data_IF_955541877488
#
_entry.id   IF_955541877488
#
_cell.length_a   1.000
_cell.length_b   1.000
_cell.length_c   1.000
_cell.angle_alpha   90.00
_cell.angle_beta   90.00
_cell.angle_gamma   90.00
#
_symmetry.space_group_name_H-M   'P 1'
#
loop_
_entity.id
_entity.type
_entity.pdbx_description
1 polymer ?
#
# COMPACT_ATOMS: atom_id res chain seq x y z
N UNK A 1 -25.43 14.78 3.10
CA UNK A 1 -24.36 14.56 1.73
C UNK A 1 -24.59 13.33 1.57
N UNK A 2 -24.48 13.03 0.07
CA UNK A 2 -25.03 11.37 0.32
C UNK A 2 -23.52 10.90 -0.70
N UNK A 3 -23.05 10.18 -0.05
CA UNK A 3 -21.55 10.16 -0.48
C UNK A 3 -21.21 9.23 -1.37
N UNK A 4 -20.41 8.54 -2.15
CA UNK A 4 -19.89 7.60 -2.53
C UNK A 4 -19.27 6.49 -1.69
N UNK A 5 -20.20 5.25 -1.50
CA UNK A 5 -19.76 4.27 -0.37
C UNK A 5 -19.16 3.07 -1.28
N UNK A 6 -17.88 3.21 -0.79
CA UNK A 6 -16.87 1.97 -1.18
C UNK A 6 -17.19 -0.09 -0.26
N UNK A 7 -18.03 -0.37 -0.53
CA UNK A 7 -17.93 -1.43 -0.12
C UNK A 7 -17.37 -3.18 -0.57
N UNK A 8 -16.70 -3.15 0.44
CA UNK A 8 -15.89 -4.55 -0.44
C UNK A 8 -15.94 -5.90 0.82
N UNK A 9 -16.30 -6.32 0.14
CA UNK A 9 -15.88 -7.87 0.83
C UNK A 9 -15.85 -9.28 0.22
N UNK A 10 -14.68 -9.92 0.60
CA UNK A 10 -13.84 -11.14 -0.05
C UNK A 10 -13.33 -10.64 -1.52
N UNK A 11 -12.83 -9.53 -1.41
CA UNK A 11 -12.10 -9.18 -2.86
C UNK A 11 -13.42 -8.73 -3.94
N UNK A 12 -14.79 -8.58 -3.52
CA UNK A 12 -15.86 -8.65 -4.35
C UNK A 12 -16.19 -7.03 -3.84
N UNK A 13 -16.66 -5.86 -4.79
CA UNK A 13 -17.12 -4.59 -4.67
C UNK A 13 -18.29 -4.49 -5.28
N UNK A 14 -19.12 -3.70 -4.30
CA UNK A 14 -21.16 -3.14 -5.23
C UNK A 14 -21.02 -2.48 -6.26
N UNK A 15 -21.46 -2.69 -6.59
CA UNK A 15 -21.73 -1.86 -7.93
C UNK A 15 -23.38 -1.18 -8.66
N UNK A 16 -23.50 0.01 -8.61
CA UNK A 16 -24.59 -0.06 -9.16
C UNK A 16 -24.90 0.68 -10.55
N UNK A 17 -25.98 0.99 -11.34
CA UNK A 17 -25.89 1.60 -12.35
C UNK A 17 -25.61 2.87 -12.40
N UNK A 18 -26.22 3.88 -13.25
CA UNK A 18 -26.49 5.39 -13.30
C UNK A 18 -27.67 5.74 -12.07
N UNK A 19 -28.81 5.13 -12.36
CA UNK A 19 -29.98 5.47 -11.68
C UNK A 19 -30.02 4.64 -10.16
N UNK A 20 -28.97 3.86 -9.90
CA UNK A 20 -28.72 3.57 -8.41
C UNK A 20 -29.39 2.30 -8.22
N UNK A 21 -30.23 1.22 -9.61
CA UNK A 21 -29.95 0.08 -9.34
C UNK A 21 -28.78 -1.05 -9.17
N UNK A 22 -28.98 -2.03 -8.27
CA UNK A 22 -27.70 -2.90 -8.16
C UNK A 22 -27.77 -4.02 -7.36
N UNK A 23 -26.93 -5.08 -7.13
CA UNK A 23 -25.59 -4.79 -7.42
C UNK A 23 -25.68 -5.91 -9.27
N UNK A 24 -25.09 -4.84 -9.40
CA UNK A 24 -23.99 -4.57 -11.03
C UNK A 24 -23.09 -5.43 -11.26
N UNK A 25 -22.82 -6.17 -12.31
CA UNK A 25 -21.33 -6.67 -12.63
C UNK A 25 -20.58 -5.63 -13.54
N UNK A 26 -19.42 -5.89 -13.51
CA UNK A 26 -18.68 -5.37 -14.42
C UNK A 26 -18.23 -6.73 -15.22
N UNK A 27 -17.54 -6.18 -16.81
CA UNK A 27 -17.44 -7.04 -17.71
C UNK A 27 -15.81 -6.61 -17.85
N UNK A 28 -14.90 -7.56 -18.14
CA UNK A 28 -13.28 -7.45 -18.15
C UNK A 28 -13.29 -6.79 -19.51
N UNK A 29 -12.38 -5.93 -19.69
CA UNK A 29 -12.35 -5.13 -21.37
C UNK A 29 -13.38 -4.59 -21.72
N UNK A 30 -14.00 -4.68 -21.40
CA UNK A 30 -15.20 -3.91 -22.06
C UNK A 30 -15.01 -2.61 -22.26
N UNK A 31 -15.17 -1.83 -23.44
CA UNK A 31 -15.22 -0.44 -23.67
C UNK A 31 -16.51 0.37 -24.04
N UNK A 32 -16.59 1.36 -23.30
CA UNK A 32 -17.74 2.43 -24.29
C UNK A 32 -18.09 3.06 -22.76
N UNK A 33 -19.29 3.99 -22.86
CA UNK A 33 -19.96 4.84 -21.94
C UNK A 33 -19.90 4.39 -20.35
N UNK A 34 -19.56 5.39 -19.29
CA UNK A 34 -19.85 5.06 -18.22
C UNK A 34 -21.18 4.66 -18.14
N UNK A 35 -21.47 3.40 -17.23
CA UNK A 35 -22.89 2.64 -17.05
C UNK A 35 -22.75 2.22 -15.82
N UNK A 36 -21.63 1.88 -15.17
CA UNK A 36 -21.51 1.24 -13.75
C UNK A 36 -20.60 2.45 -12.78
N UNK A 37 -21.26 2.56 -11.41
CA UNK A 37 -20.57 3.51 -10.20
C UNK A 37 -21.05 3.22 -8.97
N UNK A 38 -20.11 3.50 -8.14
CA UNK A 38 -20.30 3.33 -6.19
C UNK A 38 -21.55 3.46 -6.10
N UNK A 39 -22.36 3.11 -5.13
CA UNK A 39 -23.79 3.21 -4.55
C UNK A 39 -23.04 4.68 -3.96
N UNK A 40 -24.71 5.25 -3.39
CA UNK A 40 -24.31 6.08 -2.39
C UNK A 40 -25.13 5.42 -0.94
N UNK A 41 -24.58 6.07 -0.13
CA UNK A 41 -25.21 5.58 1.32
C UNK A 41 -26.76 5.06 1.45
N UNK A 42 -27.36 6.20 0.92
CA UNK A 42 -29.11 5.91 0.45
C UNK A 42 -29.23 4.93 0.07
N UNK A 43 -28.66 4.47 -1.36
CA UNK A 43 -28.78 3.36 -2.08
C UNK A 43 -28.63 1.91 -1.70
N UNK A 44 -27.80 2.30 -0.71
CA UNK A 44 -27.25 1.00 0.02
C UNK A 44 -28.22 0.65 1.26
N UNK A 45 -28.67 1.57 1.78
CA UNK A 45 -29.82 1.41 2.61
C UNK A 45 -30.88 0.74 2.27
N UNK A 46 -31.18 1.16 0.82
CA UNK A 46 -32.37 0.85 -0.01
C UNK A 46 -32.51 -0.32 -0.09
N UNK A 47 -31.51 -1.33 -0.32
CA UNK A 47 -30.95 -2.37 -0.70
C UNK A 47 -30.82 -3.32 0.88
N UNK A 48 -31.51 -2.59 1.58
CA UNK A 48 -30.90 -3.32 2.97
C UNK A 48 -29.82 -4.08 3.58
N UNK A 49 -28.81 -3.35 2.83
CA UNK A 49 -27.49 -3.63 3.80
C UNK A 49 -26.86 -2.69 4.57
N UNK A 50 -26.59 -3.38 5.54
CA UNK A 50 -25.81 -2.86 6.66
C UNK A 50 -24.53 -2.52 6.23
N UNK A 51 -23.64 -1.86 7.40
CA UNK A 51 -22.13 -1.67 7.19
C UNK A 51 -21.35 -1.30 8.08
N UNK A 52 -20.62 -1.22 8.63
CA UNK A 52 -19.32 -1.43 9.58
C UNK A 52 -18.47 -0.06 8.89
N UNK A 53 -18.43 1.30 8.91
CA UNK A 53 -17.47 2.57 8.33
C UNK A 53 -15.87 1.95 8.69
N UNK A 54 -15.17 2.02 8.11
CA UNK A 54 -13.88 1.74 8.25
C UNK A 54 -12.97 3.28 8.50
N UNK A 55 -13.37 3.51 7.12
CA UNK A 55 -12.45 5.13 6.71
C UNK A 55 -13.45 6.05 6.00
N UNK A 56 -13.03 7.45 5.90
CA UNK A 56 -13.57 8.03 5.19
C UNK A 56 -11.97 8.76 4.10
N UNK A 57 -11.63 8.25 3.02
CA UNK A 57 -10.74 8.72 2.06
C UNK A 57 -11.49 10.24 1.10
N UNK A 58 -10.19 10.66 1.39
CA UNK A 58 -10.29 12.10 0.67
C UNK A 58 -9.28 12.12 -0.96
N UNK A 59 -10.34 11.63 -2.11
CA UNK A 59 -9.57 11.06 -3.26
C UNK A 59 -9.38 12.27 -4.18
N UNK A 60 -8.44 12.57 -4.49
CA UNK A 60 -8.09 13.59 -5.70
C UNK A 60 -8.34 12.85 -6.99
N UNK A 61 -9.29 13.56 -7.93
CA UNK A 61 -9.37 12.89 -9.02
C UNK A 61 -9.94 13.93 -10.27
N UNK A 62 -8.82 13.97 -10.93
CA UNK A 62 -8.46 15.38 -11.58
C UNK A 62 -8.07 17.21 -10.76
N UNK A 63 -9.10 17.49 -11.03
CA UNK A 63 -9.17 18.98 -10.24
C UNK A 63 -9.76 18.17 -8.85
N UNK A 64 -10.77 17.90 -8.92
CA UNK A 64 -11.80 17.29 -7.88
C UNK A 64 -11.31 16.54 -6.44
N UNK A 65 -11.86 17.05 -5.51
CA UNK A 65 -11.64 15.93 -4.32
C UNK A 65 -13.49 15.12 -4.27
N UNK A 66 -12.79 13.86 -3.89
CA UNK A 66 -14.00 12.94 -3.64
C UNK A 66 -13.81 12.35 -1.98
N UNK A 67 -14.94 12.38 -1.20
CA UNK A 67 -14.88 12.20 0.00
C UNK A 67 -15.81 10.72 -0.05
N UNK A 68 -14.78 9.73 0.18
CA UNK A 68 -15.67 7.97 -0.08
C UNK A 68 -15.34 7.22 1.05
N UNK A 69 -16.28 7.11 1.32
CA UNK A 69 -16.53 5.95 2.43
C UNK A 69 -15.96 4.56 2.35
N UNK A 70 -15.08 4.33 3.02
CA UNK A 70 -14.61 3.12 2.92
C UNK A 70 -14.69 2.18 3.99
N UNK A 71 -16.02 1.24 3.79
CA UNK A 71 -17.17 -0.09 4.80
C UNK A 71 -17.16 -1.32 4.16
N UNK A 72 -17.19 -2.53 5.32
CA UNK A 72 -17.76 -3.48 5.39
C UNK A 72 -19.16 -3.47 5.46
N UNK A 73 -19.63 -4.52 4.78
CA UNK A 73 -21.04 -4.86 4.51
C UNK A 73 -20.98 -5.95 5.71
N UNK A 74 -22.28 -5.83 6.35
CA UNK A 74 -22.36 -7.25 7.02
C UNK A 74 -23.34 -8.14 6.48
N UNK A 75 -23.00 -9.00 5.68
CA UNK A 75 -23.59 -9.76 4.79
C UNK A 75 -22.56 -11.18 5.12
N UNK A 76 -23.61 -12.29 4.53
CA UNK A 76 -22.85 -13.10 4.49
C UNK A 76 -21.90 -13.78 3.49
N UNK A 77 -22.42 -13.43 1.94
CA UNK A 77 -21.84 -13.48 1.09
C UNK A 77 -22.40 -12.46 -0.52
N UNK A 78 -21.42 -12.10 -1.04
CA UNK A 78 -21.60 -10.76 -1.44
C UNK A 78 -22.11 -11.24 -3.48
N UNK A 79 -23.14 -11.55 -2.89
CA UNK A 79 -23.64 -12.13 -4.46
C UNK A 79 -23.99 -11.29 -5.91
N UNK A 80 -23.38 -11.25 -6.96
CA UNK A 80 -23.98 -10.86 -8.12
C UNK A 80 -22.94 -9.52 -8.03
N UNK A 81 -21.91 -9.09 -7.05
CA UNK A 81 -20.47 -7.93 -6.73
C UNK A 81 -19.60 -8.26 -7.74
N UNK A 82 -19.32 -7.32 -7.77
CA UNK A 82 -18.16 -7.64 -9.42
C UNK A 82 -16.69 -7.78 -8.46
N UNK A 83 -15.50 -8.76 -8.73
CA UNK A 83 -14.43 -9.20 -8.75
C UNK A 83 -13.79 -7.56 -8.86
N UNK A 84 -12.94 -7.21 -7.94
CA UNK A 84 -11.95 -5.66 -7.67
C UNK A 84 -10.73 -5.93 -9.63
N UNK A 85 -10.42 -7.07 -9.91
CA UNK A 85 -9.65 -7.20 -11.00
C UNK A 85 -10.30 -6.67 -12.13
N UNK A 86 -11.83 -7.33 -12.35
CA UNK A 86 -13.09 -7.11 -13.41
C UNK A 86 -13.11 -5.41 -13.65
N UNK A 87 -13.49 -5.02 -12.39
CA UNK A 87 -14.20 -4.04 -12.04
C UNK A 87 -12.73 -2.82 -12.48
N UNK A 88 -11.49 -2.83 -12.20
CA UNK A 88 -10.79 -2.23 -12.75
C UNK A 88 -10.65 -2.00 -14.73
N UNK A 89 -10.30 -3.26 -14.66
CA UNK A 89 -10.76 -3.22 -16.39
C UNK A 89 -11.94 -3.34 -16.88
N UNK A 90 -12.83 -2.53 -16.86
CA UNK A 90 -13.94 -2.06 -17.12
C UNK A 90 -14.25 -0.64 -17.29
N UNK A 91 -14.27 -0.25 -18.57
CA UNK A 91 -14.30 0.84 -19.33
C UNK A 91 -15.15 1.38 -19.20
N UNK A 92 -16.15 0.83 -18.42
CA UNK A 92 -17.82 1.42 -18.29
C UNK A 92 -18.07 1.83 -16.84
N UNK A 93 -17.03 1.64 -16.36
CA UNK A 93 -17.31 1.62 -14.83
C UNK A 93 -16.65 3.41 -14.51
N UNK A 94 -17.33 4.08 -13.65
CA UNK A 94 -16.80 5.00 -13.14
C UNK A 94 -15.47 5.47 -12.69
N UNK A 95 -14.70 6.44 -13.02
CA UNK A 95 -13.24 6.99 -13.09
C UNK A 95 -12.93 6.20 -11.50
N UNK A 96 -13.90 7.30 -10.73
CA UNK A 96 -13.51 6.97 -9.46
C UNK A 96 -13.66 6.01 -8.35
N UNK A 97 -14.64 4.87 -8.80
CA UNK A 97 -14.57 3.62 -8.44
C UNK A 97 -13.48 3.09 -8.84
N UNK A 98 -13.13 2.84 -9.81
CA UNK A 98 -11.60 2.14 -10.45
C UNK A 98 -10.70 2.73 -9.40
N UNK A 99 -10.09 3.99 -8.98
CA UNK A 99 -9.58 4.77 -8.51
C UNK A 99 -9.68 4.07 -7.35
N UNK A 100 -10.68 4.33 -6.09
CA UNK A 100 -11.10 3.45 -5.32
C UNK A 100 -10.32 2.53 -4.87
N UNK A 101 -10.92 0.72 -5.52
CA UNK A 101 -10.22 -0.39 -6.06
C UNK A 101 -8.66 -0.34 -5.99
N UNK A 102 -8.19 0.47 -6.74
CA UNK A 102 -6.66 0.85 -6.99
C UNK A 102 -6.13 1.32 -5.86
N UNK A 103 -6.41 2.20 -4.78
CA UNK A 103 -5.80 2.66 -3.89
C UNK A 103 -6.28 1.27 -2.33
N UNK A 104 -7.41 0.44 -2.63
CA UNK A 104 -7.67 -0.58 -1.30
C UNK A 104 -6.76 -1.66 -1.32
N UNK A 105 -5.96 -1.40 -2.77
CA UNK A 105 -5.07 -2.92 -2.76
C UNK A 105 -3.46 -2.33 -2.30
N UNK A 106 -3.19 -3.88 -1.05
CA UNK A 106 -1.97 -3.50 -0.78
C UNK A 106 -0.71 -2.80 -1.83
N UNK A 107 0.60 -2.53 -1.02
CA UNK A 107 2.13 -2.10 -1.37
C UNK A 107 2.55 -3.14 -0.97
N UNK A 108 2.97 -4.17 -1.26
CA UNK A 108 4.19 -4.78 -0.38
C UNK A 108 5.36 -4.11 -0.38
N UNK A 109 5.85 -4.47 0.88
CA UNK A 109 7.18 -3.82 0.99
C UNK A 109 7.57 -4.64 1.82
N UNK A 110 9.34 -4.43 1.70
CA UNK A 110 10.02 -4.78 2.29
C UNK A 110 11.34 -4.17 3.24
N UNK A 111 11.57 -3.91 4.44
CA UNK A 111 12.37 -3.35 4.81
C UNK A 111 13.14 -4.50 6.08
N UNK A 112 14.41 -3.76 6.28
CA UNK A 112 16.00 -3.84 6.99
C UNK A 112 15.96 -3.47 8.06
N UNK A 113 16.34 -3.77 9.84
CA UNK A 113 16.91 -3.68 10.34
C UNK A 113 18.13 -3.98 10.61
N UNK A 114 18.84 -3.16 10.02
CA UNK A 114 20.68 -3.13 9.77
C UNK A 114 21.02 -2.57 11.39
N UNK A 115 21.45 -3.90 11.88
CA UNK A 115 22.05 -3.65 13.55
C UNK A 115 23.75 -3.87 13.67
N UNK A 116 24.51 -3.15 13.66
CA UNK A 116 25.56 -3.14 14.38
C UNK A 116 26.29 -3.72 15.95
N UNK A 117 26.98 -3.69 16.08
CA UNK A 117 27.85 -4.64 17.22
C UNK A 117 27.39 -3.66 18.41
N UNK A 118 27.01 -2.50 18.89
CA UNK A 118 26.80 -1.33 19.28
C UNK A 118 25.62 -1.41 19.35
N UNK A 119 24.11 -2.02 18.90
CA UNK A 119 22.86 -1.97 18.82
C UNK A 119 22.57 -0.29 18.40
N UNK A 120 23.73 0.35 17.59
CA UNK A 120 23.09 1.54 16.26
C UNK A 120 22.25 0.97 15.50
N UNK A 121 21.76 1.60 14.94
CA UNK A 121 20.88 1.21 13.39
C UNK A 121 21.12 1.93 12.02
N UNK A 122 21.38 1.26 11.03
CA UNK A 122 21.22 1.85 10.10
C UNK A 122 19.86 3.21 9.49
N UNK A 123 19.99 4.39 9.09
CA UNK A 123 18.62 4.68 8.52
C UNK A 123 18.96 5.77 7.32
N UNK A 124 18.23 5.30 6.05
CA UNK A 124 18.12 5.75 5.06
C UNK A 124 17.63 7.20 5.00
N UNK A 125 17.80 8.27 4.29
CA UNK A 125 17.00 9.68 3.90
C UNK A 125 16.02 9.24 2.58
N UNK A 126 15.14 9.18 2.86
CA UNK A 126 13.88 9.11 1.07
C UNK A 126 14.56 10.46 0.03
N UNK A 127 15.07 10.09 -0.90
CA UNK A 127 15.16 11.24 -2.34
C UNK A 127 14.12 11.11 -2.79
N UNK A 128 13.02 10.31 -3.15
CA UNK A 128 11.90 10.36 -4.23
C UNK A 128 10.78 9.97 -3.29
N UNK A 129 9.89 9.60 -4.16
CA UNK A 129 8.50 9.03 -3.54
C UNK A 129 7.78 9.46 -2.48
N UNK A 130 7.26 8.67 -2.08
CA UNK A 130 6.14 9.35 -0.67
C UNK A 130 6.34 10.24 0.60
N UNK A 131 8.02 9.48 0.82
CA UNK A 131 8.42 10.07 1.96
C UNK A 131 9.75 10.44 1.91
N UNK A 132 10.07 11.27 0.44
CA UNK A 132 10.60 12.55 0.48
C UNK A 132 11.28 13.09 1.64
N UNK A 133 12.59 13.47 1.69
CA UNK A 133 13.04 13.68 2.93
C UNK A 133 12.85 13.26 4.71
N UNK A 134 12.30 12.14 4.51
CA UNK A 134 12.07 11.22 6.09
C UNK A 134 13.37 10.62 5.97
N UNK A 135 13.54 10.01 7.53
CA UNK A 135 14.17 8.82 7.75
C UNK A 135 13.81 8.09 7.76
N UNK A 136 13.60 6.26 7.03
CA UNK A 136 13.53 5.10 7.33
C UNK A 136 14.14 4.34 7.11
N UNK A 137 13.78 2.62 7.62
CA UNK A 137 14.69 1.61 7.57
C UNK A 137 14.99 1.24 6.23
N UNK A 138 16.48 1.24 5.39
CA UNK A 138 16.38 0.54 4.09
C UNK A 138 15.93 -0.24 3.73
N UNK A 139 15.13 0.07 2.48
CA UNK A 139 14.04 -1.20 1.86
C UNK A 139 13.15 -0.56 1.34
N UNK A 140 12.13 -1.31 0.22
CA UNK A 140 11.15 -0.64 -0.99
C UNK A 140 10.21 -1.75 -1.42
N UNK A 141 9.83 -1.22 -1.99
CA UNK A 141 8.57 -2.19 -2.85
C UNK A 141 9.26 -4.05 -3.31
N UNK A 142 8.51 -4.76 -2.89
CA UNK A 142 8.51 -6.10 -3.31
C UNK A 142 8.17 -6.38 -4.67
N UNK A 143 9.14 -6.04 -5.96
CA UNK A 143 8.67 -6.76 -7.07
C UNK A 143 7.85 -7.81 -7.76
N UNK A 144 7.60 -7.67 -8.71
CA UNK A 144 6.48 -8.98 -9.15
C UNK A 144 7.09 -10.11 -8.80
N UNK A 145 6.62 -11.49 -8.50
CA UNK A 145 7.63 -12.94 -8.57
C UNK A 145 8.61 -12.86 -7.94
N UNK A 146 8.74 -11.98 -6.86
CA UNK A 146 9.80 -11.47 -6.08
C UNK A 146 9.07 -11.97 -4.12
N UNK A 147 10.12 -12.85 -3.84
CA UNK A 147 9.84 -13.29 -2.11
C UNK A 147 10.27 -11.96 -1.34
N UNK A 148 9.50 -11.68 -0.21
CA UNK A 148 9.77 -10.09 0.20
C UNK A 148 11.11 -10.35 0.65
N UNK A 149 11.85 -12.01 1.65
CA UNK A 149 13.12 -11.60 1.41
C UNK A 149 13.81 -11.28 0.81
N UNK A 150 13.52 -11.98 -0.88
CA UNK A 150 14.44 -11.34 -1.86
C UNK A 150 14.84 -9.79 -2.09
N UNK A 151 13.52 -9.22 -1.95
CA UNK A 151 13.22 -7.98 -1.99
C UNK A 151 14.10 -6.97 -0.98
N UNK A 152 14.53 -7.77 0.42
CA UNK A 152 14.99 -7.04 1.01
C UNK A 152 16.31 -7.20 1.53
N UNK A 153 17.44 -8.20 0.85
CA UNK A 153 18.15 -8.32 0.45
C UNK A 153 18.67 -7.56 -0.59
N UNK A 154 18.09 -7.67 -2.23
CA UNK A 154 17.71 -6.47 -3.63
C UNK A 154 18.44 -5.26 -2.73
N UNK A 155 16.82 -4.45 -1.87
CA UNK A 155 16.71 -3.25 -1.44
C UNK A 155 17.99 -3.06 -0.81
N UNK A 156 18.61 -3.84 -0.08
CA UNK A 156 20.10 -3.28 0.81
C UNK A 156 21.03 -2.99 0.46
N UNK A 157 21.10 -4.26 -0.68
CA UNK A 157 22.37 -3.69 -1.36
C UNK A 157 21.88 -2.99 -3.15
N UNK A 158 21.31 -2.33 -3.33
CA UNK A 158 20.84 -1.18 -4.17
C UNK A 158 20.98 0.09 -3.26
N UNK A 159 20.81 0.30 -2.39
CA UNK A 159 20.21 1.59 -1.40
C UNK A 159 22.10 1.59 -0.75
N UNK A 160 22.52 0.94 -0.11
CA UNK A 160 23.62 0.87 0.69
C UNK A 160 24.71 0.10 -0.01
N UNK A 161 24.89 -0.22 -0.75
CA UNK A 161 25.78 -1.23 -1.62
C UNK A 161 26.53 -2.27 -0.69
N UNK A 162 25.81 -2.96 0.50
CA UNK A 162 26.08 -3.74 1.15
C UNK A 162 25.33 -5.02 0.73
N UNK A 163 25.99 -5.79 0.93
CA UNK A 163 25.62 -7.77 0.82
C UNK A 163 25.43 -8.11 2.44
N UNK A 164 24.17 -8.76 2.59
CA UNK A 164 23.73 -9.18 3.84
C UNK A 164 23.08 -10.46 3.56
N UNK A 165 23.35 -11.21 4.64
CA UNK A 165 22.55 -12.79 4.91
C UNK A 165 21.49 -12.62 5.91
N UNK A 166 20.09 -13.02 5.04
CA UNK A 166 18.57 -12.41 5.74
C UNK A 166 18.38 -14.06 5.75
N UNK A 167 17.56 -15.12 6.57
CA UNK A 167 16.82 -15.66 6.42
C UNK A 167 15.07 -15.03 6.36
N UNK A 168 14.22 -16.31 6.38
CA UNK A 168 13.04 -16.10 6.74
C UNK A 168 12.42 -16.17 8.01
N UNK A 169 13.75 -16.62 9.18
CA UNK A 169 13.39 -16.53 10.80
C UNK A 169 14.01 -15.99 11.00
N UNK A 170 14.65 -14.72 10.29
CA UNK A 170 14.90 -13.31 10.74
C UNK A 170 13.90 -12.29 10.24
N UNK A 171 12.35 -12.32 10.46
CA UNK A 171 11.53 -11.41 10.67
C UNK A 171 10.70 -10.98 11.74
N UNK A 172 11.00 -10.05 11.62
CA UNK A 172 10.46 -9.53 13.35
C UNK A 172 9.38 -8.87 13.26
N UNK A 173 8.65 -8.31 12.25
CA UNK A 173 7.34 -7.65 11.97
C UNK A 173 7.04 -7.95 10.67
N UNK A 174 5.62 -8.06 10.77
CA UNK A 174 4.60 -7.75 9.43
C UNK A 174 3.92 -6.67 9.90
N UNK A 175 3.57 -5.71 9.10
CA UNK A 175 2.79 -5.09 9.71
C UNK A 175 2.12 -4.28 8.15
N UNK A 176 0.45 -4.09 8.47
CA UNK A 176 -0.34 -2.98 7.27
C UNK A 176 -0.38 -1.21 8.30
N UNK A 177 -0.01 -0.67 7.14
CA UNK A 177 -0.43 0.87 7.53
C UNK A 177 -1.13 1.60 6.86
N UNK A 178 -1.39 2.90 6.98
CA UNK A 178 -2.17 3.35 6.26
C UNK A 178 -1.03 4.75 6.09
N UNK A 179 -0.78 5.48 5.45
CA UNK A 179 0.05 6.85 5.66
C UNK A 179 -0.22 8.06 4.56
N UNK A 180 -1.44 7.73 4.06
CA UNK A 180 -1.98 9.17 2.99
C UNK A 180 -3.39 9.18 3.63
N UNK A 181 -3.88 10.56 3.03
CA UNK A 181 -5.28 10.93 3.68
C UNK A 181 -6.11 10.34 2.68
N UNK A 182 -5.78 9.72 1.61
CA UNK A 182 -6.42 8.93 0.74
C UNK A 182 -6.05 7.69 0.61
N UNK A 183 -5.94 6.93 1.82
CA UNK A 183 -6.51 5.83 2.28
C UNK A 183 -4.95 4.44 1.77
N UNK A 184 -3.85 5.11 1.10
CA UNK A 184 -3.09 4.12 0.67
C UNK A 184 -2.50 2.85 1.41
N UNK A 185 -2.63 1.86 1.14
CA UNK A 185 -2.10 0.75 2.21
C UNK A 185 -0.88 0.19 1.86
N UNK A 186 -0.27 0.04 3.11
CA UNK A 186 1.18 -0.55 2.71
C UNK A 186 0.74 -2.07 3.48
N UNK A 187 1.49 -3.49 2.69
CA UNK A 187 2.04 -4.56 3.73
C UNK A 187 3.29 -4.55 3.96
N UNK A 188 3.84 -4.40 5.12
CA UNK A 188 5.24 -4.31 5.64
C UNK A 188 6.08 -5.60 5.62
N UNK A 189 6.80 -5.99 5.51
CA UNK A 189 7.98 -7.04 6.00
C UNK A 189 9.01 -6.92 6.70
N UNK A 190 9.23 -6.97 7.85
CA UNK A 190 10.53 -5.99 8.49
C UNK A 190 11.47 -7.33 8.92
N UNK A 191 12.57 -7.48 8.42
CA UNK A 191 13.80 -8.02 8.95
C UNK A 191 14.55 -7.76 9.68
N UNK A 192 15.75 -8.74 10.45
CA UNK A 192 16.45 -8.22 11.15
C UNK A 192 18.02 -8.79 10.57
N UNK A 193 18.96 -8.31 10.43
CA UNK A 193 20.17 -8.33 10.41
C UNK A 193 21.33 -7.70 11.14
N UNK A 194 22.12 -8.26 11.96
CA UNK A 194 23.39 -8.09 12.48
C UNK A 194 24.12 -8.43 11.26
N UNK A 195 25.18 -6.60 11.37
CA UNK A 195 26.32 -6.26 10.62
C UNK A 195 27.35 -6.62 11.29
N UNK A 196 28.26 -7.43 10.90
CA UNK A 196 29.43 -7.33 11.14
C UNK A 196 31.14 -6.66 10.93
N UNK A 197 31.13 -5.75 11.39
CA UNK A 197 31.89 -4.74 11.02
C UNK A 197 31.29 -3.36 10.81
N UNK A 198 31.94 -1.97 10.44
CA UNK A 198 31.75 -0.95 10.14
C UNK A 198 31.10 -0.69 9.10
N UNK A 199 29.99 -0.23 8.80
CA UNK A 199 29.17 0.00 7.36
C UNK A 199 30.03 1.34 7.04
N UNK A 200 30.93 1.47 5.94
CA UNK A 200 31.72 2.27 5.31
C UNK A 200 30.86 3.08 4.10
N UNK A 201 30.63 3.74 4.11
CA UNK A 201 30.26 4.63 3.02
C UNK A 201 30.39 3.95 1.50
N UNK A 202 29.67 3.75 0.57
CA UNK A 202 30.11 2.86 -0.32
C UNK A 202 31.33 3.67 -1.18
N UNK A 203 32.20 3.43 -1.63
CA UNK A 203 33.51 4.18 -2.04
C UNK A 203 33.57 4.10 -3.71
N UNK A 204 32.71 3.40 -4.50
CA UNK A 204 32.44 2.78 -5.59
C UNK A 204 31.21 3.67 -6.61
N UNK A 205 31.05 4.57 -6.88
CA UNK A 205 30.25 5.22 -7.64
C UNK A 205 29.94 4.47 -8.92
N UNK A 206 30.19 3.82 -9.57
CA UNK A 206 30.32 2.62 -10.98
C UNK A 206 29.24 2.10 -11.48
N UNK A 207 28.42 1.90 -10.22
CA UNK A 207 27.20 0.97 -11.14
C UNK A 207 25.70 0.57 -11.00
N UNK A 208 25.29 2.19 -10.43
CA UNK A 208 24.31 1.92 -9.53
C UNK A 208 23.86 3.00 -10.74
N UNK A 209 23.12 2.72 -12.19
CA UNK A 209 22.71 3.37 -12.83
C UNK A 209 21.05 3.47 -13.05
N UNK A 210 20.48 2.82 -12.27
CA UNK A 210 18.69 2.66 -12.46
C UNK A 210 18.55 3.47 -10.85
N UNK A 211 18.81 3.60 -9.89
CA UNK A 211 18.20 4.34 -8.49
C UNK A 211 19.52 5.12 -8.00
N UNK A 212 19.46 6.46 -8.33
CA UNK A 212 20.72 7.01 -7.88
C UNK A 212 19.95 7.89 -6.73
N UNK A 213 20.33 7.20 -5.78
CA UNK A 213 19.79 7.48 -4.38
C UNK A 213 21.09 7.65 -3.40
N UNK A 214 21.89 9.04 -3.28
CA UNK A 214 22.90 8.40 -2.07
C UNK A 214 22.47 9.03 -0.53
N UNK A 215 22.64 7.72 -0.08
CA UNK A 215 22.16 8.11 1.58
C UNK A 215 22.86 8.92 2.17
N UNK A 216 22.72 9.54 3.46
CA UNK A 216 22.71 10.58 4.14
C UNK A 216 22.78 9.29 5.60
N UNK A 217 23.84 8.55 5.98
CA UNK A 217 23.81 7.38 7.82
C UNK A 217 23.54 8.27 8.52
N UNK A 218 22.77 7.85 9.30
CA UNK A 218 22.91 8.65 11.00
C UNK A 218 22.49 6.69 11.68
N UNK A 219 23.67 7.28 12.68
CA UNK A 219 24.06 6.13 13.41
C UNK A 219 23.02 6.79 14.58
N UNK A 220 21.81 5.95 15.09
CA UNK A 220 21.02 6.55 15.90
C UNK A 220 20.63 5.37 17.26
N UNK A 221 20.60 5.50 18.41
CA UNK A 221 20.17 4.39 19.14
C UNK A 221 18.99 4.58 19.51
N UNK A 222 17.99 5.03 18.81
CA UNK A 222 16.71 5.35 17.88
C UNK A 222 15.63 4.02 18.10
N UNK A 223 16.24 2.29 17.99
CA UNK A 223 15.58 1.31 18.03
C UNK A 223 14.32 1.28 18.67
N UNK A 224 14.38 1.73 20.19
CA UNK A 224 12.97 1.87 21.11
C UNK A 224 12.45 2.78 20.64
N UNK A 225 12.45 4.22 20.16
CA UNK A 225 11.63 4.99 19.77
C UNK A 225 10.78 4.58 18.40
N UNK A 226 11.34 3.60 18.14
CA UNK A 226 10.46 3.19 16.35
C UNK A 226 9.41 2.41 16.84
N UNK A 227 10.05 1.64 17.74
CA UNK A 227 8.72 0.77 18.52
C UNK A 227 7.50 0.87 19.04
N UNK A 228 8.05 2.18 19.74
CA UNK A 228 7.30 2.88 21.13
C UNK A 228 6.18 3.81 20.17
N UNK A 229 6.51 4.33 18.83
CA UNK A 229 5.80 4.81 18.26
C UNK A 229 4.66 4.45 17.13
N UNK A 230 4.82 2.72 17.38
CA UNK A 230 3.99 2.10 16.66
C UNK A 230 3.01 0.65 17.31
N UNK A 231 2.17 0.88 18.62
CA UNK A 231 1.80 0.43 19.65
C UNK A 231 0.70 1.69 19.53
#
# INVERSE_FOLDING_TARGET
>A
MNRPLYLEHDGKVLLVDLDGDGPRKAVMGRVGEISLRLPTEDEVRSMGIEWTERRVNRIKFGDDFHEVVYALPDIEWPENWTWKDKLISDGCVDPLARECVYRSMHRVVSKVILVNQRNDVVMAKVRRGFFTGHWTLPGGFVDYAEHPLEGAVREVLEELGVDVEISEHDIVQISERIFTSEGIQFLSFTYKCNVVGSCHSPRNKTKSKRYGGLLSMMLSHALQAYLMLNH
#
